data_IF_892101631123
#
_entry.id   IF_892101631123
#
_cell.length_a   1.000
_cell.length_b   1.000
_cell.length_c   1.000
_cell.angle_alpha   90.00
_cell.angle_beta   90.00
_cell.angle_gamma   90.00
#
_symmetry.space_group_name_H-M   'P 1'
#
loop_
_entity.id
_entity.type
_entity.pdbx_description
1 polymer ?
#
# COMPACT_ATOMS: atom_id res chain seq x y z
N UNK A 1 21.10 -33.73 7.80
CA UNK A 1 20.96 -34.67 8.98
C UNK A 1 19.34 -34.97 9.40
N UNK A 2 19.61 -36.36 9.26
CA UNK A 2 18.11 -37.32 9.29
C UNK A 2 17.99 -37.07 11.16
N UNK A 3 16.44 -37.12 11.48
CA UNK A 3 16.37 -37.17 12.71
C UNK A 3 15.40 -38.62 12.88
N UNK A 4 15.87 -39.07 13.90
CA UNK A 4 15.03 -40.56 13.92
C UNK A 4 13.71 -40.02 14.08
N UNK A 5 12.49 -41.13 13.36
CA UNK A 5 11.00 -40.38 13.67
C UNK A 5 10.93 -40.72 14.60
N UNK A 6 10.21 -39.98 15.43
CA UNK A 6 9.52 -39.62 17.32
C UNK A 6 7.93 -40.67 16.84
N UNK A 7 8.09 -41.69 17.76
CA UNK A 7 7.10 -42.50 17.61
C UNK A 7 5.81 -41.87 19.20
N UNK A 8 4.83 -41.30 18.98
CA UNK A 8 4.09 -41.12 20.39
C UNK A 8 2.82 -41.91 20.79
N UNK A 9 2.24 -42.23 21.71
CA UNK A 9 1.05 -43.25 22.14
C UNK A 9 0.11 -42.20 22.10
N UNK A 10 -1.02 -42.07 21.47
CA UNK A 10 -2.23 -41.20 21.63
C UNK A 10 -2.80 -41.42 22.78
N UNK A 11 -3.23 -40.46 23.75
CA UNK A 11 -3.80 -40.35 24.56
C UNK A 11 -5.18 -40.78 24.67
N UNK A 12 -6.10 -41.32 23.83
CA UNK A 12 -6.97 -41.62 23.45
C UNK A 12 -7.66 -42.87 23.21
N UNK A 13 -6.96 -43.23 21.77
CA UNK A 13 -6.90 -44.66 21.81
C UNK A 13 -5.68 -45.12 22.38
N UNK A 14 -4.71 -45.11 22.52
CA UNK A 14 -3.39 -45.77 23.03
C UNK A 14 -2.65 -46.75 22.19
N UNK A 15 -2.93 -45.91 20.37
CA UNK A 15 -2.32 -46.83 19.58
C UNK A 15 -1.13 -45.21 19.16
N UNK A 16 0.18 -46.17 18.56
CA UNK A 16 1.31 -45.62 18.22
C UNK A 16 0.89 -44.42 17.16
N UNK A 17 1.55 -43.83 16.67
CA UNK A 17 1.64 -42.51 15.40
C UNK A 17 2.77 -41.82 15.61
N UNK A 18 3.07 -41.86 14.42
CA UNK A 18 4.54 -41.41 13.79
C UNK A 18 3.77 -40.59 13.13
N UNK A 19 4.47 -39.23 12.10
CA UNK A 19 4.16 -38.46 11.50
C UNK A 19 4.74 -39.04 9.95
N UNK A 20 4.75 -39.46 9.25
CA UNK A 20 5.12 -40.11 7.99
C UNK A 20 5.80 -38.64 7.22
N UNK A 21 7.07 -39.42 6.67
CA UNK A 21 8.61 -38.58 6.15
C UNK A 21 7.48 -38.34 4.73
N UNK A 22 6.87 -38.08 3.77
CA UNK A 22 6.18 -37.64 3.27
C UNK A 22 5.00 -36.49 3.16
N UNK A 23 4.60 -36.29 4.50
CA UNK A 23 4.14 -35.14 4.85
C UNK A 23 4.33 -34.16 4.87
N UNK A 24 3.88 -33.13 4.05
CA UNK A 24 4.06 -31.35 4.10
C UNK A 24 2.79 -30.94 4.81
N UNK A 25 3.49 -29.84 5.90
CA UNK A 25 2.71 -29.09 6.07
C UNK A 25 2.66 -27.26 6.02
N UNK A 26 1.43 -27.13 5.49
CA UNK A 26 1.96 -25.47 4.63
C UNK A 26 0.96 -24.94 5.66
N UNK A 27 1.02 -23.27 6.71
CA UNK A 27 0.54 -23.13 6.81
C UNK A 27 0.39 -21.48 6.38
N UNK A 28 -1.07 -21.15 6.89
CA UNK A 28 -0.86 -19.43 6.80
C UNK A 28 -1.21 -18.47 7.59
N UNK A 29 -0.46 -17.56 8.06
CA UNK A 29 -0.58 -16.62 8.63
C UNK A 29 -0.68 -15.11 8.79
N UNK A 30 -1.50 -14.72 9.25
CA UNK A 30 -1.96 -13.27 9.33
C UNK A 30 -1.37 -12.69 10.62
N UNK A 31 0.05 -11.71 10.05
CA UNK A 31 0.95 -11.03 10.92
C UNK A 31 0.21 -9.84 11.43
N UNK A 32 -0.44 -9.44 11.28
CA UNK A 32 -0.97 -8.47 11.74
C UNK A 32 -1.57 -8.81 13.36
N UNK A 33 -2.43 -9.82 13.07
CA UNK A 33 -3.32 -10.79 14.29
C UNK A 33 -2.45 -10.90 15.83
N UNK A 34 -2.13 -10.32 16.98
CA UNK A 34 -1.17 -10.33 17.50
C UNK A 34 -1.86 -11.20 18.50
N UNK A 35 -3.51 -11.59 18.26
CA UNK A 35 -4.07 -12.53 19.34
C UNK A 35 -3.30 -13.82 19.69
N UNK A 36 -2.53 -14.28 19.33
CA UNK A 36 -2.18 -15.57 18.43
C UNK A 36 -0.38 -15.97 19.12
N UNK A 37 -0.08 -14.42 19.43
CA UNK A 37 1.08 -14.60 19.87
C UNK A 37 1.66 -15.40 21.02
N UNK A 38 1.20 -15.98 21.54
CA UNK A 38 2.06 -17.29 22.38
C UNK A 38 1.85 -18.42 22.17
N UNK A 39 0.90 -19.14 21.06
CA UNK A 39 0.66 -19.95 20.03
C UNK A 39 2.19 -20.23 19.52
N UNK A 40 2.34 -18.75 18.95
CA UNK A 40 3.65 -18.88 17.74
C UNK A 40 5.09 -19.14 18.55
N UNK A 41 5.40 -19.09 19.62
CA UNK A 41 6.43 -19.70 19.72
C UNK A 41 7.21 -21.15 19.53
N UNK A 42 6.12 -22.34 20.42
CA UNK A 42 6.24 -23.24 19.86
C UNK A 42 6.62 -23.71 18.35
N UNK A 43 5.55 -23.01 17.42
CA UNK A 43 5.39 -23.16 16.32
C UNK A 43 6.47 -22.63 15.79
N UNK A 44 6.75 -21.51 15.93
CA UNK A 44 7.72 -20.90 15.18
C UNK A 44 9.71 -21.60 15.47
N UNK A 45 9.61 -22.52 16.32
CA UNK A 45 10.84 -23.85 15.93
C UNK A 45 10.60 -24.65 15.25
N UNK A 46 9.69 -25.22 14.90
CA UNK A 46 8.83 -26.34 14.23
C UNK A 46 8.97 -26.03 12.40
N UNK A 47 8.23 -24.69 12.14
CA UNK A 47 8.47 -24.29 10.18
C UNK A 47 9.22 -23.59 10.43
N UNK A 48 9.15 -23.43 8.83
CA UNK A 48 10.39 -22.93 8.38
C UNK A 48 9.20 -20.95 7.78
N UNK A 49 9.67 -19.88 8.09
CA UNK A 49 8.68 -19.17 7.92
C UNK A 49 8.82 -18.32 6.88
N UNK A 50 7.91 -17.74 5.39
CA UNK A 50 8.39 -16.85 4.23
C UNK A 50 7.71 -16.22 4.31
N UNK A 51 8.06 -15.02 4.27
CA UNK A 51 7.19 -13.47 4.47
C UNK A 51 6.42 -13.26 3.19
N UNK A 52 5.63 -13.19 2.93
CA UNK A 52 4.91 -12.53 1.97
C UNK A 52 4.15 -11.73 2.19
N UNK A 53 4.98 -10.17 1.79
CA UNK A 53 4.91 -9.09 1.57
C UNK A 53 3.50 -8.34 1.09
N UNK A 54 2.96 -7.73 0.96
CA UNK A 54 2.19 -6.63 -0.03
C UNK A 54 3.14 -6.66 -0.69
N UNK A 55 2.81 -6.86 -2.19
CA UNK A 55 3.22 -6.22 -3.39
C UNK A 55 2.00 -5.48 -4.49
N UNK A 56 2.65 -4.18 -4.43
CA UNK A 56 1.40 -3.02 -5.02
C UNK A 56 1.89 -3.38 -6.91
N UNK A 57 3.45 -3.80 -7.13
CA UNK A 57 3.83 -4.45 -8.65
C UNK A 57 2.88 -5.08 -8.94
N UNK A 58 2.30 -5.71 -8.49
CA UNK A 58 0.87 -6.66 -9.40
C UNK A 58 -0.30 -5.75 -10.06
N UNK A 59 -0.28 -4.85 -9.32
CA UNK A 59 -1.40 -3.62 -9.83
C UNK A 59 -0.44 -2.30 -10.96
N UNK A 60 0.53 -2.65 -11.27
CA UNK A 60 1.58 -1.34 -12.05
C UNK A 60 0.55 -1.12 -13.94
N UNK A 61 0.04 -1.91 -14.17
CA UNK A 61 -1.26 -1.92 -15.53
C UNK A 61 -2.49 -1.50 -14.71
N UNK A 62 -2.73 -1.21 -13.84
CA UNK A 62 -3.95 -1.13 -13.10
C UNK A 62 -4.36 0.83 -13.06
N UNK A 63 -5.33 1.20 -13.55
CA UNK A 63 -5.10 2.86 -13.64
C UNK A 63 -6.77 2.66 -13.56
N UNK A 64 -7.30 3.41 -13.15
CA UNK A 64 -8.63 3.78 -13.26
C UNK A 64 -8.76 5.58 -13.22
N UNK A 65 -9.55 5.81 -14.33
CA UNK A 65 -9.50 7.40 -14.34
C UNK A 65 -8.05 7.90 -14.63
N UNK A 66 -7.06 7.67 -14.44
CA UNK A 66 -5.34 8.56 -14.20
C UNK A 66 -5.35 7.99 -12.89
N UNK A 67 -6.11 7.67 -12.27
CA UNK A 67 -5.02 7.01 -10.60
C UNK A 67 -4.80 5.50 -11.18
N UNK A 68 -2.97 6.03 -10.85
CA UNK A 68 -2.31 5.19 -10.84
C UNK A 68 -1.98 4.03 -9.40
N UNK A 69 -2.98 2.59 -9.67
CA UNK A 69 -3.25 1.83 -8.17
C UNK A 69 -2.01 1.32 -7.72
N UNK A 70 -0.95 0.70 -8.66
CA UNK A 70 0.09 0.59 -7.70
C UNK A 70 0.80 1.60 -6.53
N UNK A 71 0.68 2.92 -6.96
CA UNK A 71 1.55 4.28 -6.50
C UNK A 71 0.37 4.34 -5.45
N UNK A 72 -0.78 4.64 -5.36
CA UNK A 72 -1.88 4.61 -4.58
C UNK A 72 -2.00 3.75 -3.44
N UNK A 73 -1.38 2.36 -3.72
CA UNK A 73 -1.48 1.56 -2.47
C UNK A 73 0.06 1.68 -1.86
N UNK A 74 1.10 1.92 -2.67
CA UNK A 74 2.35 2.37 -2.19
C UNK A 74 2.35 2.91 -1.20
N UNK A 75 2.08 4.47 -1.59
CA UNK A 75 1.99 5.48 -0.98
C UNK A 75 1.06 5.36 0.61
N UNK A 76 0.17 5.19 0.58
CA UNK A 76 -1.06 4.40 2.07
C UNK A 76 0.05 3.41 2.49
N UNK A 77 0.79 2.33 1.90
CA UNK A 77 1.64 1.37 2.55
C UNK A 77 2.62 2.20 3.12
N UNK A 78 3.29 3.14 2.75
CA UNK A 78 4.17 3.68 3.44
C UNK A 78 3.86 4.41 4.61
N UNK A 79 3.01 5.60 4.76
CA UNK A 79 2.09 5.83 5.38
C UNK A 79 2.02 5.12 7.12
N UNK A 80 0.88 4.00 6.48
CA UNK A 80 0.50 2.85 7.62
C UNK A 80 1.93 2.45 8.17
N UNK A 81 2.97 1.93 7.51
CA UNK A 81 4.24 1.49 8.08
C UNK A 81 4.73 2.79 8.92
N UNK A 82 4.79 3.91 8.57
CA UNK A 82 5.31 4.73 9.16
C UNK A 82 4.78 5.22 10.74
N UNK A 83 3.21 4.92 10.97
CA UNK A 83 2.20 4.93 12.03
C UNK A 83 2.36 4.12 12.49
N UNK A 84 2.07 2.69 12.57
CA UNK A 84 1.95 1.77 13.00
C UNK A 84 3.25 0.65 12.98
N UNK A 85 3.25 -0.41 12.10
CA UNK A 85 4.30 -1.15 11.36
C UNK A 85 4.28 -1.78 10.12
N UNK A 86 4.98 -2.62 9.80
CA UNK A 86 4.86 -3.10 8.08
C UNK A 86 3.98 -4.88 8.51
N UNK A 87 3.46 -4.81 9.64
CA UNK A 87 2.48 -6.11 9.37
C UNK A 87 0.73 -5.44 9.15
N UNK A 88 0.81 -4.32 9.62
CA UNK A 88 -0.49 -3.40 9.15
C UNK A 88 -0.63 -3.31 7.92
N UNK A 89 0.50 -3.26 6.70
CA UNK A 89 0.53 -2.50 5.47
C UNK A 89 -0.80 -3.62 4.44
N UNK A 90 -1.43 -2.88 3.76
CA UNK A 90 -2.22 -3.31 3.10
C UNK A 90 -2.48 -3.94 2.03
N UNK A 91 -2.79 -5.16 1.39
CA UNK A 91 -2.57 -6.40 0.95
C UNK A 91 -3.29 -5.58 -0.49
N UNK A 92 -2.43 -5.82 -1.21
CA UNK A 92 -3.20 -5.88 -2.97
C UNK A 92 -3.98 -6.28 -3.58
N UNK A 93 -4.36 -7.53 -3.12
CA UNK A 93 -5.88 -8.01 -2.84
C UNK A 93 -7.00 -7.91 -2.91
N UNK A 94 -7.33 -6.49 -2.15
CA UNK A 94 -8.08 -5.46 -2.40
C UNK A 94 -8.64 -4.83 -3.13
N UNK A 95 -7.69 -4.67 -3.97
CA UNK A 95 -7.62 -3.90 -5.47
C UNK A 95 -7.50 -5.10 -6.51
N UNK A 96 -7.15 -5.94 -6.46
CA UNK A 96 -7.03 -7.19 -7.28
C UNK A 96 -8.34 -6.95 -8.79
N UNK A 97 -9.67 -7.03 -7.84
CA UNK A 97 -10.99 -6.87 -9.17
C UNK A 97 -10.56 -5.63 -9.91
N UNK A 98 -9.97 -5.07 -9.39
CA UNK A 98 -10.04 -3.37 -10.63
C UNK A 98 -9.20 -3.66 -11.98
N UNK A 99 -8.60 -4.79 -11.78
CA UNK A 99 -7.90 -5.50 -13.24
C UNK A 99 -9.30 -6.04 -14.15
N UNK A 100 -10.40 -6.21 -13.80
CA UNK A 100 -11.54 -7.02 -14.37
C UNK A 100 -12.40 -5.68 -14.34
N UNK A 101 -12.62 -4.83 -13.39
CA UNK A 101 -13.01 -3.60 -13.57
C UNK A 101 -12.31 -2.30 -13.56
N UNK A 102 -12.00 -1.82 -14.02
CA UNK A 102 -10.97 -0.32 -13.09
C UNK A 102 -11.81 1.06 -13.71
N UNK A 103 -12.96 1.12 -12.91
CA UNK A 103 -13.85 1.60 -12.61
C UNK A 103 -13.61 2.95 -11.22
N UNK A 104 -13.95 3.83 -11.77
CA UNK A 104 -14.01 4.85 -10.09
C UNK A 104 -15.10 4.02 -9.08
N UNK A 105 -16.23 3.87 -9.37
CA UNK A 105 -17.78 3.28 -8.42
C UNK A 105 -17.00 2.02 -8.05
N UNK A 106 -15.80 1.30 -8.56
CA UNK A 106 -15.17 -0.12 -7.97
C UNK A 106 -14.21 0.47 -6.94
N UNK A 107 -13.78 1.34 -7.38
CA UNK A 107 -12.36 1.72 -6.20
C UNK A 107 -13.22 2.55 -5.45
N UNK A 108 -14.46 3.11 -5.08
CA UNK A 108 -14.75 4.02 -4.31
C UNK A 108 -15.61 2.64 -3.30
N UNK A 109 -16.25 1.98 -3.88
CA UNK A 109 -16.34 0.37 -2.83
C UNK A 109 -15.44 -0.23 -2.30
N UNK A 110 -14.12 -0.19 -2.78
CA UNK A 110 -13.23 -1.12 -2.44
C UNK A 110 -12.66 0.01 -0.57
N UNK A 111 -12.50 1.62 -1.01
CA UNK A 111 -12.38 2.35 -0.24
C UNK A 111 -13.27 2.31 1.11
N UNK A 112 -14.23 2.67 0.63
CA UNK A 112 -15.74 2.42 1.79
C UNK A 112 -15.83 1.43 2.47
N UNK A 113 -15.90 0.20 1.50
CA UNK A 113 -16.32 -1.24 2.57
C UNK A 113 -14.93 -2.05 3.00
N UNK A 114 -13.91 -1.67 2.65
CA UNK A 114 -12.78 -2.48 2.56
C UNK A 114 -11.50 -1.89 3.29
N UNK A 115 -11.13 -0.93 3.05
CA UNK A 115 -9.66 0.10 3.08
C UNK A 115 -10.21 0.52 4.40
N UNK A 116 -11.24 1.50 4.43
CA UNK A 116 -11.60 2.66 5.60
C UNK A 116 -11.76 1.71 6.83
N UNK A 117 -13.35 1.13 6.95
CA UNK A 117 -13.15 -0.50 8.13
C UNK A 117 -11.98 -0.86 8.48
N UNK A 118 -11.31 -1.27 7.73
CA UNK A 118 -9.43 -1.94 8.37
C UNK A 118 -8.82 -0.76 8.74
N UNK A 119 -8.61 0.77 8.17
CA UNK A 119 -8.13 1.48 8.57
C UNK A 119 -9.04 2.09 10.47
N UNK A 120 -9.76 1.75 10.05
CA UNK A 120 -10.36 1.88 11.70
C UNK A 120 -10.12 1.40 12.91
N UNK A 121 -9.82 -0.46 12.46
CA UNK A 121 -9.92 -1.42 13.68
C UNK A 121 -8.43 -0.82 13.09
N UNK A 122 -7.22 -0.59 12.50
CA UNK A 122 -5.61 -0.75 12.98
C UNK A 122 -5.83 0.78 13.90
N UNK A 123 -6.34 1.38 13.81
CA UNK A 123 -5.88 2.93 14.46
C UNK A 123 -6.85 2.87 15.92
N UNK A 124 -7.65 1.76 15.86
CA UNK A 124 -8.56 1.81 17.23
C UNK A 124 -9.58 3.54 17.21
N UNK A 125 -10.17 3.30 15.52
CA UNK A 125 -10.63 5.23 15.79
C UNK A 125 -10.21 5.95 15.69
N UNK A 126 -8.93 5.92 16.08
CA UNK A 126 -8.33 7.59 15.53
C UNK A 126 -8.10 7.87 14.31
N UNK A 127 -9.29 8.51 14.00
CA UNK A 127 -9.55 9.27 12.85
C UNK A 127 -8.24 10.50 12.24
N UNK A 128 -7.46 10.82 13.05
CA UNK A 128 -6.89 11.67 12.72
C UNK A 128 -5.86 11.07 12.05
N UNK A 129 -5.03 10.26 12.30
CA UNK A 129 -3.87 9.23 11.82
C UNK A 129 -4.91 8.52 10.38
N UNK A 130 -5.61 7.94 10.58
CA UNK A 130 -6.72 7.85 9.32
C UNK A 130 -6.03 8.89 8.33
N UNK A 131 -6.37 10.21 8.41
CA UNK A 131 -6.71 11.26 7.76
C UNK A 131 -5.63 11.59 7.25
N UNK A 132 -4.22 11.07 8.18
CA UNK A 132 -3.17 11.49 7.51
C UNK A 132 -2.89 10.16 6.65
N UNK A 133 -3.31 8.99 6.83
CA UNK A 133 -2.64 7.44 5.70
C UNK A 133 -3.29 8.37 3.76
N UNK A 134 -4.60 8.55 4.43
CA UNK A 134 -5.14 9.54 3.11
C UNK A 134 -4.94 10.61 2.50
N UNK A 135 -4.06 11.39 3.35
CA UNK A 135 -3.73 12.93 3.03
C UNK A 135 -4.23 13.82 2.91
N UNK A 136 -5.47 13.81 4.07
CA UNK A 136 -6.73 14.54 3.87
C UNK A 136 -6.36 15.97 4.07
N UNK A 137 -5.46 15.74 4.76
CA UNK A 137 -4.60 17.47 5.73
C UNK A 137 -3.99 18.24 5.02
N UNK A 138 -3.29 17.73 3.52
CA UNK A 138 -3.17 18.62 2.28
C UNK A 138 -3.38 18.79 1.67
N UNK A 139 -5.41 18.17 1.25
CA UNK A 139 -6.09 18.04 0.47
C UNK A 139 -6.90 19.61 0.87
N UNK A 140 -8.15 19.87 -0.62
CA UNK A 140 -9.22 20.88 -0.49
C UNK A 140 -10.04 20.01 0.05
N UNK A 141 -10.48 20.71 1.09
CA UNK A 141 -11.82 19.93 1.92
C UNK A 141 -12.55 19.50 1.33
N UNK A 142 -13.33 19.88 -0.19
CA UNK A 142 -14.06 18.88 -1.11
C UNK A 142 -13.26 17.67 -1.54
N UNK A 143 -12.24 17.22 -1.42
CA UNK A 143 -11.57 16.45 -2.13
C UNK A 143 -11.11 15.41 -0.33
N UNK A 144 -11.20 15.89 0.64
CA UNK A 144 -11.04 15.25 1.90
C UNK A 144 -11.74 14.16 1.91
N UNK A 145 -11.59 12.88 2.32
CA UNK A 145 -12.51 11.82 2.69
C UNK A 145 -12.85 11.43 3.99
N UNK A 146 -12.18 12.44 4.81
CA UNK A 146 -12.70 12.39 6.04
C UNK A 146 -12.65 14.38 6.54
N UNK A 147 -13.99 14.82 7.18
CA UNK A 147 -13.97 15.88 7.32
C UNK A 147 -14.28 16.08 9.29
N UNK A 148 -13.88 17.38 9.71
CA UNK A 148 -14.47 17.45 10.59
C UNK A 148 -15.15 19.09 10.90
N UNK A 149 -16.50 18.65 11.08
CA UNK A 149 -17.40 19.60 11.06
C UNK A 149 -17.52 20.33 12.51
N UNK A 150 -17.48 21.74 12.24
CA UNK A 150 -17.31 22.30 13.55
C UNK A 150 -19.01 22.11 14.09
N UNK A 151 -18.84 22.45 15.82
CA UNK A 151 -20.02 21.95 16.58
C UNK A 151 -20.28 22.57 17.27
N UNK A 152 -21.05 23.59 17.27
CA UNK A 152 -22.04 24.52 18.30
C UNK A 152 -22.17 24.33 19.69
N UNK A 153 -21.27 23.61 20.63
CA UNK A 153 -21.61 22.59 21.63
C UNK A 153 -22.15 23.69 22.70
N UNK A 154 -22.33 25.08 22.64
CA UNK A 154 -23.21 25.49 23.48
C UNK A 154 -24.86 25.51 22.95
N UNK A 155 -25.30 25.73 21.74
CA UNK A 155 -26.02 25.22 21.22
C UNK A 155 -27.11 23.78 21.85
N UNK A 156 -25.90 22.88 21.87
CA UNK A 156 -26.45 21.84 22.11
C UNK A 156 -26.70 21.61 23.45
N UNK A 157 -25.70 22.05 24.50
CA UNK A 157 -25.52 20.90 25.47
C UNK A 157 -26.07 22.18 26.85
N UNK A 158 -25.76 23.58 26.08
CA UNK A 158 -25.82 25.01 26.95
C UNK A 158 -24.49 24.82 27.59
N UNK A 159 -24.66 26.55 28.40
CA UNK A 159 -22.86 26.94 29.20
C UNK A 159 -23.14 26.06 30.08
N UNK A 160 -23.99 25.60 30.48
CA UNK A 160 -23.59 24.61 31.96
C UNK A 160 -22.46 23.38 31.68
N UNK A 161 -22.98 22.40 30.75
CA UNK A 161 -21.79 21.42 30.41
C UNK A 161 -20.62 21.69 29.72
N UNK A 162 -19.55 21.18 30.23
CA UNK A 162 -18.50 21.62 29.84
C UNK A 162 -17.89 20.44 28.95
N UNK A 163 -17.89 20.37 27.90
CA UNK A 163 -17.41 19.03 27.11
C UNK A 163 -15.85 19.36 26.84
N UNK A 164 -14.84 18.25 26.89
CA UNK A 164 -13.79 18.47 26.49
C UNK A 164 -13.49 18.68 25.24
N UNK A 165 -12.78 19.31 24.61
CA UNK A 165 -12.20 19.72 22.85
C UNK A 165 -11.87 18.70 22.39
N UNK A 166 -11.57 17.48 23.22
CA UNK A 166 -10.91 16.02 22.59
C UNK A 166 -12.02 15.44 21.47
N UNK A 167 -13.62 15.63 21.96
CA UNK A 167 -14.64 15.48 21.12
C UNK A 167 -14.56 15.81 19.83
N UNK A 168 -13.81 15.61 18.99
CA UNK A 168 -13.08 15.77 17.75
C UNK A 168 -14.41 14.73 17.17
N UNK A 169 -15.42 15.36 16.41
CA UNK A 169 -16.66 14.40 15.82
C UNK A 169 -15.92 14.34 14.16
N UNK A 170 -15.36 13.29 13.56
CA UNK A 170 -15.25 12.81 12.28
C UNK A 170 -16.17 12.41 11.73
N UNK A 171 -16.41 12.52 10.54
CA UNK A 171 -17.64 12.63 9.49
C UNK A 171 -17.17 11.67 8.09
N UNK A 172 -17.57 11.13 7.61
CA UNK A 172 -16.92 10.96 6.13
C UNK A 172 -17.52 11.51 4.89
N UNK A 173 -16.78 12.37 4.70
CA UNK A 173 -17.67 13.34 3.05
C UNK A 173 -17.67 12.03 1.73
N UNK A 174 -18.63 11.53 1.68
CA UNK A 174 -19.69 10.78 0.95
C UNK A 174 -18.94 11.08 -0.72
N UNK A 175 -19.32 12.61 -0.85
CA UNK A 175 -19.05 13.39 -2.38
C UNK A 175 -17.68 13.01 -2.53
N UNK A 176 -16.81 12.97 -1.74
CA UNK A 176 -14.75 12.92 -2.37
C UNK A 176 -15.14 11.63 -2.59
N UNK A 177 -15.52 10.42 -1.99
CA UNK A 177 -15.23 9.18 -2.66
C UNK A 177 -15.71 9.14 -4.64
N UNK A 178 -16.16 9.89 -4.81
CA UNK A 178 -16.52 10.20 -6.15
C UNK A 178 -15.96 10.51 -7.17
N UNK A 179 -14.69 11.28 -6.24
CA UNK A 179 -13.68 12.30 -7.33
C UNK A 179 -12.77 11.98 -7.09
N UNK A 180 -12.09 11.91 -8.54
CA UNK A 180 -10.79 11.34 -8.64
C UNK A 180 -9.89 12.26 -8.24
N UNK A 181 -9.31 13.39 -8.08
CA UNK A 181 -9.15 14.54 -7.28
C UNK A 181 -8.17 14.07 -5.75
N UNK A 182 -9.68 13.15 -4.92
CA UNK A 182 -9.61 13.05 -3.88
C UNK A 182 -8.47 11.82 -4.06
N UNK A 183 -8.68 10.77 -4.61
CA UNK A 183 -7.26 9.57 -5.01
C UNK A 183 -6.52 10.15 -5.44
N UNK A 184 -6.46 11.21 -6.24
CA UNK A 184 -4.63 11.38 -6.81
C UNK A 184 -3.95 12.23 -5.88
N UNK A 185 -4.95 12.94 -4.47
CA UNK A 185 -4.62 13.85 -3.57
C UNK A 185 -3.74 12.80 -2.55
N UNK A 186 -4.47 11.69 -2.35
CA UNK A 186 -3.60 10.70 -1.59
C UNK A 186 -2.15 10.28 -2.01
N UNK A 187 -1.92 10.51 -3.85
CA UNK A 187 -0.18 10.30 -4.12
C UNK A 187 0.17 11.39 -3.66
N UNK A 188 -0.27 12.51 -4.46
CA UNK A 188 0.14 13.90 -3.90
C UNK A 188 -0.84 15.00 -4.14
N UNK A 189 -1.17 15.67 -3.07
CA UNK A 189 -2.28 16.55 -3.60
C UNK A 189 -1.89 17.85 -4.39
N UNK A 190 -1.06 17.94 -4.86
CA UNK A 190 -0.17 18.60 -6.25
C UNK A 190 -1.21 18.39 -7.58
N UNK A 191 -1.27 17.06 -7.96
CA UNK A 191 -1.81 15.75 -8.96
C UNK A 191 -2.85 16.68 -9.24
N UNK A 192 -3.50 17.08 -10.58
CA UNK A 192 -4.70 17.54 -11.00
C UNK A 192 -5.01 16.27 -12.09
N UNK A 193 -6.26 16.16 -12.45
CA UNK A 193 -6.95 15.16 -13.14
C UNK A 193 -6.29 16.44 -14.34
N UNK A 194 -5.84 15.40 -16.06
CA UNK A 194 -5.66 16.21 -17.19
C UNK A 194 -4.40 17.08 -16.91
N UNK A 195 -3.98 17.41 -16.16
CA UNK A 195 -2.98 17.44 -15.84
C UNK A 195 -1.47 16.74 -16.83
N UNK A 196 -0.87 16.91 -18.10
CA UNK A 196 -0.40 16.30 -19.11
C UNK A 196 1.28 15.87 -18.27
N UNK A 197 1.45 14.63 -17.84
CA UNK A 197 2.79 14.28 -17.47
C UNK A 197 3.34 14.31 -18.97
N UNK A 198 4.56 15.03 -19.02
CA UNK A 198 5.23 15.43 -20.77
C UNK A 198 5.35 14.17 -20.88
N UNK A 199 5.35 13.55 -22.04
CA UNK A 199 5.86 12.66 -22.43
C UNK A 199 7.60 12.37 -22.29
N UNK A 200 8.10 11.76 -21.68
CA UNK A 200 9.87 11.82 -21.81
C UNK A 200 10.63 10.39 -22.17
N UNK A 201 10.81 10.50 -22.94
CA UNK A 201 12.02 9.68 -23.11
C UNK A 201 13.55 10.03 -22.98
N UNK A 202 14.27 8.97 -22.08
CA UNK A 202 15.51 9.01 -22.04
C UNK A 202 16.23 8.00 -21.92
N UNK A 203 17.48 7.68 -22.86
CA UNK A 203 18.33 6.79 -23.45
C UNK A 203 19.25 6.93 -22.37
N UNK A 204 20.22 5.66 -21.71
CA UNK A 204 21.26 5.52 -21.17
C UNK A 204 21.50 4.10 -21.05
N UNK A 205 22.53 3.89 -21.47
CA UNK A 205 23.55 2.26 -21.36
C UNK A 205 22.48 1.40 -22.12
N UNK A 206 22.12 1.86 -23.43
CA UNK A 206 21.65 0.94 -24.24
C UNK A 206 19.87 0.63 -24.02
N UNK A 207 19.54 1.06 -22.71
CA UNK A 207 18.08 1.03 -22.10
C UNK A 207 17.51 2.27 -22.33
N UNK A 208 15.98 2.78 -23.10
CA UNK A 208 15.15 3.21 -23.38
C UNK A 208 14.09 3.09 -22.11
N UNK A 209 14.28 4.19 -21.25
CA UNK A 209 13.20 4.47 -20.20
C UNK A 209 11.95 5.32 -20.74
N UNK A 210 10.28 5.10 -21.09
CA UNK A 210 9.56 5.91 -21.64
C UNK A 210 8.57 5.95 -20.55
N UNK A 211 8.40 7.39 -20.08
CA UNK A 211 7.31 7.96 -19.34
C UNK A 211 6.09 8.36 -20.28
N UNK A 212 4.97 7.36 -20.24
CA UNK A 212 3.57 7.94 -21.20
C UNK A 212 2.57 9.19 -20.20
N UNK A 213 1.84 10.33 -21.02
CA UNK A 213 1.29 10.79 -20.36
C UNK A 213 0.39 10.48 -19.02
N UNK A 214 -0.08 9.20 -19.11
CA UNK A 214 -0.87 8.76 -17.84
C UNK A 214 0.63 8.44 -16.78
N UNK A 215 1.91 8.71 -16.94
CA UNK A 215 2.98 8.64 -15.85
C UNK A 215 3.18 7.42 -15.64
N UNK A 216 2.72 6.12 -16.51
CA UNK A 216 3.32 4.83 -17.12
C UNK A 216 4.74 4.51 -17.40
N UNK A 217 5.49 3.82 -16.55
CA UNK A 217 6.82 3.83 -17.22
C UNK A 217 6.98 2.60 -17.91
N UNK A 218 7.54 3.10 -19.06
CA UNK A 218 7.83 1.20 -19.90
C UNK A 218 9.51 1.55 -20.17
N UNK A 219 10.23 0.07 -20.09
CA UNK A 219 11.55 0.26 -19.88
C UNK A 219 11.60 -0.99 -20.76
N UNK A 220 12.44 -0.69 -22.23
CA UNK A 220 12.90 -1.19 -23.12
C UNK A 220 14.48 -1.22 -23.27
N UNK A 221 15.27 -2.91 -22.91
CA UNK A 221 16.94 -3.45 -23.69
C UNK A 221 16.57 -3.86 -25.30
N UNK A 222 17.52 -3.12 -25.81
CA UNK A 222 17.46 -3.68 -27.61
C UNK A 222 16.51 -3.66 -28.50
N UNK A 223 16.04 -2.82 -27.78
CA UNK A 223 14.03 -3.02 -28.52
C UNK A 223 13.12 -3.83 -27.58
N UNK A 224 13.25 -4.72 -26.71
CA UNK A 224 12.85 -5.42 -26.16
C UNK A 224 11.97 -5.24 -25.11
N UNK A 225 10.67 -4.72 -24.60
CA UNK A 225 9.69 -4.25 -23.19
C UNK A 225 10.59 -5.47 -22.14
N UNK A 226 11.08 -4.85 -21.35
CA UNK A 226 11.37 -5.84 -19.93
C UNK A 226 10.21 -5.55 -18.64
N UNK A 227 10.08 -6.77 -18.35
CA UNK A 227 9.04 -7.12 -17.52
C UNK A 227 9.93 -8.35 -16.31
N UNK A 228 9.82 -8.00 -15.06
CA UNK A 228 9.35 -6.46 -14.20
C UNK A 228 10.52 -5.47 -15.04
N UNK A 229 10.32 -4.59 -14.76
CA UNK A 229 11.22 -3.06 -15.00
C UNK A 229 11.90 -2.79 -14.00
N UNK A 230 11.19 -2.97 -12.51
CA UNK A 230 11.97 -2.43 -11.19
C UNK A 230 13.65 -2.83 -11.22
N UNK A 231 13.98 -4.25 -11.12
CA UNK A 231 15.16 -4.45 -11.35
C UNK A 231 16.32 -3.58 -11.97
N UNK A 232 15.91 -3.37 -13.38
CA UNK A 232 16.72 -2.92 -14.29
C UNK A 232 17.13 -1.63 -13.84
N UNK A 233 15.61 -0.54 -13.70
CA UNK A 233 15.63 0.33 -13.05
C UNK A 233 16.66 1.04 -11.64
N UNK A 234 17.01 -0.43 -10.55
CA UNK A 234 17.84 -0.41 -9.68
C UNK A 234 18.96 -0.49 -10.17
N UNK A 235 19.16 -1.28 -11.20
CA UNK A 235 20.95 -1.30 -11.48
C UNK A 235 21.21 0.35 -12.47
N UNK A 236 20.44 0.63 -12.51
CA UNK A 236 20.39 1.90 -13.28
C UNK A 236 20.22 3.27 -12.57
N UNK A 237 19.43 3.16 -11.30
CA UNK A 237 19.72 4.27 -10.30
C UNK A 237 20.97 4.06 -9.51
N UNK A 238 21.31 2.84 -9.19
CA UNK A 238 22.65 2.62 -8.64
C UNK A 238 23.79 2.84 -9.00
N UNK A 239 23.88 2.83 -10.50
CA UNK A 239 25.19 3.12 -11.82
C UNK A 239 25.01 5.16 -11.84
N UNK A 240 23.86 5.56 -11.78
CA UNK A 240 24.09 7.06 -11.27
C UNK A 240 23.88 7.47 -9.86
N UNK A 241 24.22 6.95 -8.74
CA UNK A 241 23.73 7.28 -8.02
C UNK A 241 22.52 7.37 -7.28
N UNK A 242 21.22 7.70 -7.48
CA UNK A 242 20.12 7.88 -7.52
C UNK A 242 19.47 7.26 -6.53
N UNK A 243 19.17 7.53 -5.06
CA UNK A 243 18.28 6.64 -4.56
C UNK A 243 17.26 6.31 -4.40
N UNK A 244 17.70 4.58 -4.47
CA UNK A 244 15.79 3.45 -4.95
C UNK A 244 15.27 3.38 -3.76
N UNK A 245 15.42 4.55 -3.00
CA UNK A 245 14.72 4.54 -1.38
C UNK A 245 14.09 5.85 -1.16
N UNK A 246 13.06 6.25 -0.88
CA UNK A 246 12.30 7.26 -0.35
C UNK A 246 12.94 7.73 0.67
N UNK A 247 12.86 9.39 1.34
CA UNK A 247 13.03 9.57 2.62
C UNK A 247 13.02 9.34 4.10
N UNK A 248 11.59 8.00 3.78
CA UNK A 248 11.59 7.43 4.76
C UNK A 248 12.15 5.88 4.69
N UNK A 249 13.00 5.64 3.94
CA UNK A 249 13.85 4.54 3.70
C UNK A 249 13.11 3.11 3.10
N UNK A 250 11.71 3.37 2.96
CA UNK A 250 11.16 2.28 1.95
C UNK A 250 11.97 2.55 0.34
N UNK A 251 11.30 1.16 -0.20
CA UNK A 251 11.64 0.95 -1.47
C UNK A 251 11.01 1.58 -2.46
N UNK A 252 10.95 2.59 -3.57
CA UNK A 252 10.36 3.05 -4.37
C UNK A 252 10.00 1.94 -5.51
N UNK A 253 8.45 2.40 -5.83
CA UNK A 253 7.86 1.47 -7.18
C UNK A 253 8.71 1.68 -8.30
N UNK A 254 8.48 1.12 -9.46
CA UNK A 254 8.50 1.16 -10.86
C UNK A 254 8.35 2.83 -11.05
N UNK A 255 6.82 3.12 -10.98
CA UNK A 255 6.98 4.34 -11.48
C UNK A 255 7.42 5.52 -10.75
N UNK A 256 7.93 5.88 -9.17
CA UNK A 256 8.12 6.74 -8.68
C UNK A 256 10.17 6.47 -9.51
N UNK A 257 10.75 5.22 -9.13
CA UNK A 257 12.31 5.13 -9.64
C UNK A 257 12.01 5.65 -11.02
N UNK A 258 10.89 5.28 -11.80
CA UNK A 258 11.63 5.78 -13.10
C UNK A 258 11.24 7.01 -13.46
N UNK A 259 10.23 7.93 -12.78
CA UNK A 259 9.88 9.38 -12.72
C UNK A 259 11.37 9.98 -11.83
N UNK A 260 12.17 9.36 -11.08
CA UNK A 260 13.03 10.22 -10.20
C UNK A 260 14.57 10.12 -11.69
N UNK A 261 14.88 8.96 -12.26
CA UNK A 261 15.85 8.83 -13.23
C UNK A 261 15.16 9.19 -14.57
N UNK A 262 14.35 9.24 -15.08
CA UNK A 262 13.97 9.93 -15.96
C UNK A 262 14.20 11.70 -15.70
N UNK A 263 14.17 12.42 -14.79
CA UNK A 263 14.60 13.67 -14.42
C UNK A 263 16.08 13.86 -14.19
N UNK A 264 16.46 13.11 -13.63
CA UNK A 264 18.07 13.14 -13.38
C UNK A 264 18.56 12.98 -14.88
N UNK A 265 18.21 12.12 -15.45
CA UNK A 265 18.99 12.13 -16.88
C UNK A 265 18.68 13.12 -17.61
N UNK A 266 17.29 13.18 -17.62
CA UNK A 266 16.95 14.73 -18.47
C UNK A 266 18.14 16.35 -18.11
N UNK A 267 18.03 16.45 -16.92
CA UNK A 267 19.10 16.98 -16.10
C UNK A 267 20.10 17.08 -17.00
N UNK A 268 20.69 16.02 -16.87
CA UNK A 268 22.19 15.66 -17.62
C UNK A 268 22.10 16.14 -18.90
N UNK A 269 21.46 15.75 -19.96
CA UNK A 269 21.21 16.04 -21.30
C UNK A 269 21.25 17.34 -21.31
N UNK A 270 20.54 18.21 -20.92
CA UNK A 270 20.35 19.50 -21.29
C UNK A 270 21.72 20.48 -20.76
#
# INVERSE_FOLDING_TARGET
YFRPSLEVTLPYSKERFSIPGNIHLIGTMNTADRSLAALDIALRRRFTFIEVPPNPELLDEVEVDGIAIDELLSVMNQRIAALLDRDHCLGHAYFMPLKAEPTLARLEGIFREQVLPLLQEYFFEDWQRIQWVLNDQRKASENSFLIQPSQDLIALFGDTVTVGQSNERWELNLPAFQKIESYLGVIDHNLKVGAPLEAKNVRTDGIDIRQSADGRIDVYRGGQHIKPAKPLLRELASKHGISSTSASGSELNTRSLGRKIIKFLSEQQG
#
